data_IF_723824563267
#
_entry.id   IF_723824563267
#
_cell.length_a   1.000
_cell.length_b   1.000
_cell.length_c   1.000
_cell.angle_alpha   90.00
_cell.angle_beta   90.00
_cell.angle_gamma   90.00
#
_symmetry.space_group_name_H-M   'P 1'
#
loop_
_entity.id
_entity.type
_entity.pdbx_description
1 polymer ?
#
# COMPACT_ATOMS: atom_id res chain seq x y z
N UNK A 1 43.33 42.18 -19.02
CA UNK A 1 42.86 42.52 -17.27
C UNK A 1 41.99 41.12 -16.82
N UNK A 2 40.85 40.76 -17.77
CA UNK A 2 39.84 39.91 -17.06
C UNK A 2 40.62 38.45 -16.81
N UNK A 3 42.01 37.83 -17.89
CA UNK A 3 42.15 36.35 -18.11
C UNK A 3 43.20 36.27 -16.39
N UNK A 4 43.62 37.43 -15.83
CA UNK A 4 44.50 37.59 -14.76
C UNK A 4 43.82 37.50 -13.74
N UNK A 5 42.52 37.72 -13.62
CA UNK A 5 41.70 37.62 -12.39
C UNK A 5 40.69 36.25 -12.32
N UNK A 6 40.76 35.75 -13.47
CA UNK A 6 40.22 34.49 -13.35
C UNK A 6 41.02 33.35 -13.07
N UNK A 7 42.58 33.57 -13.30
CA UNK A 7 43.43 32.55 -12.92
C UNK A 7 43.83 32.38 -11.61
N UNK A 8 43.24 34.00 -10.28
CA UNK A 8 44.07 34.40 -9.48
C UNK A 8 43.16 33.87 -8.26
N UNK A 9 41.42 33.81 -8.61
CA UNK A 9 40.36 33.19 -8.71
C UNK A 9 40.56 31.68 -8.17
N UNK A 10 40.88 30.97 -9.48
CA UNK A 10 41.42 29.09 -9.05
C UNK A 10 42.11 28.94 -8.36
N UNK A 11 43.21 29.82 -8.32
CA UNK A 11 44.60 29.03 -7.41
C UNK A 11 43.92 29.54 -6.12
N UNK A 12 42.85 30.94 -5.65
CA UNK A 12 42.15 30.86 -4.16
C UNK A 12 41.40 29.73 -3.97
N UNK A 13 41.11 29.26 -5.31
CA UNK A 13 40.16 28.54 -4.71
C UNK A 13 40.68 27.13 -4.85
N UNK A 14 41.59 26.88 -5.14
CA UNK A 14 42.66 25.60 -4.69
C UNK A 14 43.09 25.77 -3.25
N UNK A 15 43.71 26.72 -3.17
CA UNK A 15 43.97 26.46 -2.18
C UNK A 15 43.02 26.73 -0.62
N UNK A 16 41.87 27.27 -0.91
CA UNK A 16 40.99 26.85 0.21
C UNK A 16 40.33 25.90 0.06
N UNK A 17 40.34 24.87 -1.06
CA UNK A 17 39.83 23.59 -0.77
C UNK A 17 41.29 22.47 -0.35
N UNK A 18 42.50 22.97 -0.92
CA UNK A 18 43.68 22.47 0.27
C UNK A 18 43.50 22.49 1.53
N UNK A 19 43.04 23.91 2.02
CA UNK A 19 43.54 23.98 3.53
C UNK A 19 42.48 23.03 4.28
N UNK A 20 40.86 22.95 3.93
CA UNK A 20 39.74 22.24 3.85
C UNK A 20 39.85 21.28 4.13
N UNK A 21 40.49 20.18 2.83
CA UNK A 21 41.11 19.09 2.79
C UNK A 21 42.10 18.66 3.62
N UNK A 22 43.20 19.58 4.36
CA UNK A 22 44.22 19.22 5.62
C UNK A 22 43.23 19.28 6.82
N UNK A 23 42.78 20.23 7.21
CA UNK A 23 41.88 20.28 8.65
C UNK A 23 41.17 19.38 8.76
N UNK A 24 40.11 18.79 7.67
CA UNK A 24 39.63 17.69 7.69
C UNK A 24 40.54 16.11 7.47
N UNK A 25 41.52 16.07 7.15
CA UNK A 25 42.75 15.23 7.46
C UNK A 25 43.23 14.99 8.75
N UNK A 26 43.55 15.90 9.08
CA UNK A 26 43.58 16.37 10.38
C UNK A 26 42.86 16.22 11.84
N UNK A 27 41.41 16.61 11.45
CA UNK A 27 40.19 15.73 12.34
C UNK A 27 40.67 14.53 12.31
N UNK A 28 39.86 14.15 11.15
CA UNK A 28 40.25 12.82 10.97
C UNK A 28 41.17 12.01 11.74
N UNK A 29 42.40 12.02 11.75
CA UNK A 29 43.62 11.27 12.56
C UNK A 29 43.27 12.02 14.01
N UNK A 30 42.79 12.56 14.77
CA UNK A 30 42.90 12.94 15.86
C UNK A 30 41.95 12.36 16.13
N UNK A 31 40.53 11.70 15.83
CA UNK A 31 39.46 11.20 15.95
C UNK A 31 39.17 9.57 15.53
N UNK A 32 40.68 9.10 14.79
CA UNK A 32 40.62 8.12 14.51
C UNK A 32 40.10 6.69 15.14
N UNK A 33 40.68 6.79 16.72
CA UNK A 33 40.21 6.00 16.97
C UNK A 33 38.36 6.31 17.65
N UNK A 34 37.87 7.04 17.89
CA UNK A 34 36.33 7.26 17.93
C UNK A 34 35.67 6.62 16.34
N UNK A 35 35.99 7.18 15.58
CA UNK A 35 36.00 6.48 14.54
C UNK A 35 36.03 5.28 13.49
N UNK A 36 37.04 4.95 14.31
CA UNK A 36 37.31 3.37 14.20
C UNK A 36 36.39 2.36 15.21
N UNK A 37 35.52 2.97 16.13
CA UNK A 37 34.35 2.42 17.06
C UNK A 37 33.56 2.64 16.65
N UNK A 38 32.81 3.44 15.81
CA UNK A 38 31.54 3.89 15.11
C UNK A 38 31.71 3.72 14.05
N UNK A 39 32.25 3.01 13.23
CA UNK A 39 32.74 1.98 11.61
C UNK A 39 32.24 1.04 12.68
N UNK A 40 33.02 0.20 13.19
CA UNK A 40 33.03 -1.26 13.97
C UNK A 40 31.46 -1.34 14.40
N UNK A 41 30.95 -0.68 15.12
CA UNK A 41 29.58 -0.80 15.61
C UNK A 41 28.70 -0.70 14.37
N UNK A 42 28.76 0.17 13.54
CA UNK A 42 27.69 0.01 12.06
C UNK A 42 27.74 -1.49 11.18
N UNK A 43 29.24 -1.74 11.42
CA UNK A 43 28.88 -3.00 10.91
C UNK A 43 28.82 -4.72 11.45
N UNK A 44 28.52 -4.13 12.69
CA UNK A 44 28.14 -5.12 13.95
C UNK A 44 26.85 -4.95 13.56
N UNK A 45 25.76 -3.87 13.37
CA UNK A 45 24.15 -3.65 13.24
C UNK A 45 23.84 -4.03 12.06
N UNK A 46 24.95 -3.47 10.65
CA UNK A 46 24.72 -4.24 9.83
C UNK A 46 24.69 -5.72 9.62
N UNK A 47 25.67 -6.60 10.00
CA UNK A 47 25.77 -7.90 10.21
C UNK A 47 24.64 -8.50 11.34
N UNK A 48 24.39 -7.36 12.31
CA UNK A 48 22.88 -8.41 13.00
C UNK A 48 21.94 -8.43 11.99
N UNK A 49 21.82 -7.19 11.00
CA UNK A 49 20.27 -7.03 10.60
C UNK A 49 21.18 -8.10 9.32
N UNK A 50 21.49 -8.51 8.69
CA UNK A 50 21.38 -9.47 7.43
C UNK A 50 21.26 -11.04 8.44
N UNK A 51 22.10 -11.29 9.53
CA UNK A 51 21.97 -12.66 10.17
C UNK A 51 20.28 -12.74 10.65
N UNK A 52 19.61 -11.64 10.97
CA UNK A 52 18.27 -11.45 11.32
C UNK A 52 17.19 -11.49 10.23
N UNK A 53 17.47 -11.29 9.07
CA UNK A 53 17.13 -10.86 8.21
C UNK A 53 17.19 -12.89 7.45
N UNK A 54 18.42 -13.49 7.25
CA UNK A 54 18.72 -14.38 6.89
C UNK A 54 18.27 -15.94 7.57
N UNK A 55 18.04 -15.80 8.91
CA UNK A 55 18.02 -16.79 9.53
C UNK A 55 16.61 -16.61 10.52
N UNK A 56 15.98 -15.21 10.17
CA UNK A 56 14.67 -16.03 10.98
C UNK A 56 13.69 -14.99 10.16
N UNK A 57 14.10 -13.74 9.73
CA UNK A 57 12.30 -13.23 8.87
C UNK A 57 12.30 -14.01 7.03
N UNK A 58 13.45 -14.71 6.50
CA UNK A 58 13.08 -15.50 5.81
C UNK A 58 12.45 -17.03 5.84
N UNK A 59 12.85 -17.98 6.46
CA UNK A 59 11.96 -18.84 6.99
C UNK A 59 10.88 -18.88 7.77
N UNK A 60 10.16 -17.66 8.11
CA UNK A 60 8.97 -17.54 8.41
C UNK A 60 8.77 -16.94 7.52
N UNK A 61 8.97 -15.99 6.69
CA UNK A 61 8.30 -15.73 5.33
C UNK A 61 7.70 -16.93 4.26
N UNK A 62 8.90 -18.20 4.26
CA UNK A 62 8.72 -19.52 3.46
C UNK A 62 7.61 -20.17 3.85
N UNK A 63 7.13 -19.86 5.65
CA UNK A 63 6.52 -20.80 6.13
C UNK A 63 5.04 -20.32 6.29
N UNK A 64 4.81 -19.10 6.13
CA UNK A 64 3.74 -18.27 5.78
C UNK A 64 3.35 -18.22 4.28
N UNK A 65 4.39 -18.12 3.36
CA UNK A 65 3.57 -18.55 2.02
C UNK A 65 3.25 -19.99 1.36
N UNK A 66 3.70 -20.87 2.50
CA UNK A 66 3.20 -22.12 2.62
C UNK A 66 1.69 -22.43 3.07
N UNK A 67 1.80 -22.11 4.12
CA UNK A 67 0.11 -22.04 4.91
C UNK A 67 -0.68 -21.53 4.16
N UNK A 68 -0.48 -20.11 3.38
CA UNK A 68 -1.04 -19.18 2.74
C UNK A 68 -1.73 -19.91 1.14
N UNK A 69 -0.74 -20.55 0.75
CA UNK A 69 -1.24 -21.22 -0.51
C UNK A 69 -2.11 -22.43 -0.46
N UNK A 70 -1.99 -23.38 1.47
CA UNK A 70 -3.16 -23.95 1.36
C UNK A 70 -4.27 -24.00 1.84
N UNK A 71 -4.45 -22.20 2.29
CA UNK A 71 -5.29 -21.72 2.45
C UNK A 71 -6.42 -20.83 1.28
N UNK A 72 -5.15 -20.83 -0.01
CA UNK A 72 -5.97 -20.53 -0.96
C UNK A 72 -6.53 -21.57 -1.92
N UNK A 73 -6.17 -22.71 -1.97
CA UNK A 73 -7.27 -23.93 -2.26
C UNK A 73 -8.38 -23.92 -1.66
N UNK A 74 -9.00 -23.92 -0.50
CA UNK A 74 -10.21 -23.77 -0.05
C UNK A 74 -10.98 -22.31 -0.56
N UNK A 75 -10.06 -21.40 -0.60
CA UNK A 75 -10.60 -19.79 -1.35
C UNK A 75 -11.06 -20.37 -2.67
N UNK A 76 -10.33 -20.57 -3.42
CA UNK A 76 -10.39 -21.20 -4.68
C UNK A 76 -11.77 -22.00 -5.39
N UNK A 77 -11.78 -22.78 -3.86
CA UNK A 77 -13.26 -24.33 -4.20
C UNK A 77 -14.25 -23.49 -3.37
N UNK A 78 -14.31 -21.70 -2.69
CA UNK A 78 -15.65 -21.28 -2.53
C UNK A 78 -15.93 -21.69 -1.26
N UNK A 79 -15.02 -22.36 -0.53
CA UNK A 79 -15.06 -22.72 1.08
C UNK A 79 -14.34 -21.63 2.05
N UNK A 80 -15.16 -20.38 1.94
CA UNK A 80 -14.85 -19.22 2.33
C UNK A 80 -14.29 -19.63 4.13
N UNK A 81 -15.28 -19.85 4.93
CA UNK A 81 -15.21 -21.05 6.31
C UNK A 81 -13.49 -20.95 6.65
N UNK A 82 -13.54 -22.42 5.67
CA UNK A 82 -12.61 -23.20 5.16
C UNK A 82 -11.12 -22.30 5.22
N UNK A 83 -11.38 -21.30 3.86
CA UNK A 83 -10.29 -20.71 4.10
C UNK A 83 -9.72 -19.73 4.91
N UNK A 84 -10.97 -19.10 5.31
CA UNK A 84 -10.49 -18.19 6.62
C UNK A 84 -10.42 -18.36 8.13
N UNK A 85 -10.32 -19.71 8.50
CA UNK A 85 -10.53 -20.03 9.59
C UNK A 85 -9.18 -21.43 10.00
N UNK A 86 -9.25 -22.07 8.76
CA UNK A 86 -8.50 -23.19 8.50
C UNK A 86 -9.48 -24.79 8.79
N UNK A 87 -8.91 -25.42 8.82
CA UNK A 87 -9.00 -26.67 9.38
C UNK A 87 -8.40 -27.65 10.45
N UNK A 88 -8.76 -28.41 10.94
CA UNK A 88 -8.23 -28.65 12.67
C UNK A 88 -6.93 -29.43 12.18
N UNK A 89 -6.49 -29.78 11.10
CA UNK A 89 -5.42 -30.87 10.61
C UNK A 89 -4.23 -30.56 9.96
N UNK A 90 -4.66 -29.54 8.73
CA UNK A 90 -3.70 -28.69 7.52
C UNK A 90 -3.24 -28.08 7.41
N UNK A 91 -4.44 -27.03 7.25
CA UNK A 91 -4.51 -25.49 7.21
C UNK A 91 -4.73 -24.44 8.19
N UNK A 92 -3.17 -23.54 8.37
CA UNK A 92 -3.87 -22.66 9.22
C UNK A 92 -4.73 -21.44 8.64
N UNK A 93 -5.70 -21.16 8.71
CA UNK A 93 -6.57 -19.83 7.93
C UNK A 93 -6.11 -18.73 7.38
N UNK A 94 -6.76 -17.91 6.49
CA UNK A 94 -6.04 -16.70 6.21
C UNK A 94 -6.04 -15.63 7.58
N UNK A 95 -7.00 -15.53 7.93
CA UNK A 95 -7.22 -14.86 9.57
C UNK A 95 -5.53 -15.29 10.85
N UNK A 96 -5.38 -16.13 10.99
CA UNK A 96 -4.25 -16.55 11.63
C UNK A 96 -2.83 -15.70 11.02
N UNK A 97 -2.74 -16.26 9.58
CA UNK A 97 -2.19 -16.33 8.68
C UNK A 97 -1.25 -14.71 8.69
N UNK A 98 -3.03 -13.58 8.61
CA UNK A 98 -2.21 -12.22 8.61
C UNK A 98 -2.25 -11.51 9.82
N UNK A 99 -2.50 -12.20 11.18
CA UNK A 99 -2.30 -11.87 12.20
C UNK A 99 -1.01 -12.36 12.82
N UNK A 100 -0.16 -13.05 12.50
CA UNK A 100 1.40 -14.01 13.10
C UNK A 100 1.74 -13.45 12.04
N UNK A 101 1.67 -12.73 10.22
CA UNK A 101 2.65 -12.68 9.67
C UNK A 101 2.42 -11.39 9.17
N UNK A 102 2.05 -10.65 9.92
CA UNK A 102 1.60 -8.93 9.54
C UNK A 102 2.64 -7.98 9.15
N UNK A 103 3.82 -8.35 9.31
CA UNK A 103 5.06 -7.74 9.24
C UNK A 103 5.81 -8.05 7.72
N UNK A 104 5.66 -9.24 7.32
CA UNK A 104 5.10 -10.19 5.77
C UNK A 104 4.22 -9.65 4.92
N UNK A 105 4.99 -9.51 3.59
CA UNK A 105 3.79 -9.82 2.30
C UNK A 105 2.61 -10.87 2.30
N UNK A 106 3.46 -11.72 2.91
CA UNK A 106 2.10 -13.03 2.75
C UNK A 106 1.09 -13.01 3.36
N UNK A 107 2.19 -12.28 4.81
CA UNK A 107 0.74 -11.47 6.06
C UNK A 107 -0.58 -10.63 5.58
N UNK A 108 0.33 -10.27 5.16
CA UNK A 108 -0.62 -8.58 4.13
C UNK A 108 -1.55 -9.18 2.92
N UNK A 109 -1.10 -10.22 2.23
CA UNK A 109 -1.69 -10.33 1.21
C UNK A 109 -3.12 -11.67 1.94
N UNK A 110 -2.33 -12.20 3.14
CA UNK A 110 -3.69 -13.02 3.66
C UNK A 110 -4.82 -12.22 4.34
N UNK A 111 -4.35 -11.26 4.80
CA UNK A 111 -5.26 -9.93 5.25
C UNK A 111 -6.33 -9.43 3.65
N UNK A 112 -5.83 -9.52 2.88
CA UNK A 112 -6.86 -9.41 1.88
C UNK A 112 -7.79 -10.25 1.63
N UNK A 113 -7.43 -11.32 1.51
CA UNK A 113 -7.85 -12.76 0.99
C UNK A 113 -9.48 -12.88 2.81
N UNK A 114 -8.19 -12.99 3.54
CA UNK A 114 -9.54 -12.47 4.87
C UNK A 114 -10.49 -11.84 4.91
N UNK A 115 -10.16 -10.45 4.15
CA UNK A 115 -11.59 -9.60 4.54
C UNK A 115 -12.15 -9.63 3.13
N UNK A 116 -11.84 -10.44 2.07
CA UNK A 116 -12.62 -10.90 1.20
C UNK A 116 -13.55 -12.55 1.11
N UNK A 117 -12.94 -13.13 1.93
CA UNK A 117 -13.67 -14.01 3.13
C UNK A 117 -14.80 -13.62 3.98
N UNK A 118 -14.33 -12.61 4.52
CA UNK A 118 -15.53 -12.12 5.51
C UNK A 118 -16.74 -11.19 5.07
N UNK A 119 -16.27 -10.67 3.84
CA UNK A 119 -17.21 -9.83 2.88
C UNK A 119 -18.63 -10.92 2.17
N UNK A 120 -17.93 -11.97 1.74
CA UNK A 120 -18.84 -12.95 1.31
C UNK A 120 -19.24 -13.79 2.42
N UNK A 121 -18.96 -13.90 3.21
CA UNK A 121 -19.96 -14.79 4.69
C UNK A 121 -20.74 -13.58 5.00
N UNK A 122 -20.97 -12.41 4.64
CA UNK A 122 -21.52 -10.58 5.26
C UNK A 122 -21.09 -10.50 5.99
N UNK A 123 -19.93 -11.05 6.73
CA UNK A 123 -19.43 -10.47 7.83
C UNK A 123 -18.37 -9.08 7.84
N UNK A 124 -19.17 -7.66 7.38
CA UNK A 124 -18.47 -6.79 6.80
C UNK A 124 -17.57 -5.94 7.99
N UNK A 125 -17.94 -6.13 9.27
CA UNK A 125 -16.79 -5.24 10.30
C UNK A 125 -15.93 -6.18 9.88
N UNK A 126 -15.89 -7.15 10.41
CA UNK A 126 -14.31 -7.94 9.79
C UNK A 126 -13.54 -8.02 8.44
N UNK A 127 -14.37 -8.03 7.54
CA UNK A 127 -14.36 -7.77 6.09
C UNK A 127 -13.27 -6.44 6.22
N UNK A 128 -13.99 -4.90 6.76
CA UNK A 128 -13.49 -3.66 6.58
C UNK A 128 -12.16 -3.93 7.95
N UNK A 129 -12.26 -4.75 8.36
CA UNK A 129 -10.83 -4.60 9.82
C UNK A 129 -9.53 -5.32 8.88
N UNK A 130 -9.71 -6.47 8.37
CA UNK A 130 -8.79 -7.16 7.53
C UNK A 130 -8.16 -6.55 6.38
N UNK A 131 -9.62 -5.39 5.06
CA UNK A 131 -9.04 -4.97 4.37
C UNK A 131 -7.83 -3.93 4.83
N UNK A 132 -8.65 -3.23 5.48
CA UNK A 132 -7.49 -1.85 6.14
C UNK A 132 -6.12 -2.62 6.40
N UNK A 133 -5.78 -3.88 6.77
CA UNK A 133 -4.40 -4.48 7.06
C UNK A 133 -3.33 -4.53 5.46
N UNK A 134 -4.15 -4.33 4.46
CA UNK A 134 -3.70 -4.85 3.49
C UNK A 134 -2.97 -3.46 3.23
N UNK A 135 -1.72 -3.92 2.32
CA UNK A 135 -1.13 -2.71 1.12
C UNK A 135 0.16 -3.64 0.39
N UNK A 136 -0.08 -3.35 0.03
CA UNK A 136 0.72 -4.07 -1.48
C UNK A 136 1.90 -3.31 -1.84
N UNK A 137 1.23 -1.63 -2.31
CA UNK A 137 1.65 -0.77 -3.03
C UNK A 137 1.75 -1.07 -4.72
N UNK A 138 0.76 -1.68 -4.73
CA UNK A 138 0.11 -2.47 -6.20
C UNK A 138 -0.83 -1.08 -7.24
N UNK A 139 -0.22 -0.78 -8.09
CA UNK A 139 -1.23 -0.46 -9.02
C UNK A 139 -2.89 -0.70 -9.45
N UNK A 140 -3.06 -2.08 -9.12
CA UNK A 140 -4.19 -2.84 -9.32
C UNK A 140 -4.68 -3.19 -8.19
N UNK A 141 -4.40 -4.32 -7.40
CA UNK A 141 -4.69 -4.59 -6.12
C UNK A 141 -4.91 -3.94 -5.16
N UNK A 142 -4.25 -2.91 -4.86
CA UNK A 142 -4.45 -1.77 -3.41
C UNK A 142 -5.50 -1.35 -3.82
N UNK A 143 -6.00 -0.66 -5.73
CA UNK A 143 -7.17 0.15 -5.13
C UNK A 143 -8.59 -1.00 -5.54
N UNK A 144 -8.35 -2.24 -5.66
CA UNK A 144 -9.33 -3.05 -5.52
C UNK A 144 -9.96 -3.76 -4.40
N UNK A 145 -8.74 -3.41 -3.57
CA UNK A 145 -8.78 -4.04 -2.08
C UNK A 145 -9.46 -2.43 -1.37
N UNK A 146 -9.12 -1.02 -1.91
CA UNK A 146 -9.78 0.07 -1.61
C UNK A 146 -11.50 0.05 -1.98
N UNK A 147 -11.77 -0.14 -3.17
CA UNK A 147 -13.10 -0.39 -3.37
C UNK A 147 -13.55 -1.20 -2.63
N UNK A 148 -13.35 -2.91 -2.40
CA UNK A 148 -14.11 -3.75 -1.67
C UNK A 148 -14.20 -3.26 0.05
N UNK A 149 -13.37 -2.23 0.11
CA UNK A 149 -13.42 -1.85 1.87
C UNK A 149 -14.62 -0.41 1.61
N UNK A 150 -14.77 0.06 0.29
CA UNK A 150 -16.17 1.09 0.19
C UNK A 150 -17.42 -0.15 0.36
N UNK A 151 -17.05 -1.40 -0.66
CA UNK A 151 -18.55 -1.97 -0.63
C UNK A 151 -19.09 -2.28 0.87
N UNK A 152 -18.17 -3.06 1.60
CA UNK A 152 -18.07 -3.28 2.55
C UNK A 152 -18.78 -2.30 3.75
N UNK A 153 -18.10 -1.14 3.27
CA UNK A 153 -18.49 -0.12 4.66
C UNK A 153 -20.10 0.93 3.90
N UNK A 154 -20.39 0.31 2.79
CA UNK A 154 -21.93 0.73 1.86
C UNK A 154 -23.05 -0.15 2.71
N UNK A 155 -22.39 -1.75 2.87
CA UNK A 155 -23.28 -2.57 3.89
C UNK A 155 -22.90 -2.36 5.20
N UNK A 156 -22.51 -1.69 5.88
CA UNK A 156 -22.47 -1.05 6.98
C UNK A 156 -23.60 0.17 7.42
N UNK A 157 -23.79 0.72 5.92
CA UNK A 157 -24.26 2.31 6.62
C UNK A 157 -23.37 3.46 6.83
N UNK A 158 -22.20 2.73 6.80
CA UNK A 158 -21.00 3.64 6.38
C UNK A 158 -20.22 4.81 6.11
N UNK A 159 -21.57 5.41 5.47
CA UNK A 159 -21.26 5.98 3.85
C UNK A 159 -20.11 7.38 4.08
N UNK A 160 -19.77 7.64 5.12
CA UNK A 160 -18.87 8.69 4.64
C UNK A 160 -17.13 7.84 4.72
N UNK A 161 -17.09 6.99 5.03
CA UNK A 161 -15.99 5.65 5.10
C UNK A 161 -16.31 5.44 3.29
N UNK A 162 -17.25 4.64 3.00
CA UNK A 162 -17.36 4.30 2.10
C UNK A 162 -16.90 5.22 0.66
N UNK A 163 -17.16 6.76 1.04
CA UNK A 163 -16.99 7.11 -0.22
C UNK A 163 -15.40 7.55 0.10
N UNK A 164 -14.70 7.73 1.16
CA UNK A 164 -12.92 7.96 1.31
C UNK A 164 -12.07 6.77 1.00
N UNK A 165 -13.46 5.44 0.95
CA UNK A 165 -12.67 4.41 0.23
C UNK A 165 -12.82 4.01 -1.39
N UNK A 166 -14.19 4.63 -2.10
CA UNK A 166 -13.85 4.72 -3.52
C UNK A 166 -12.98 5.90 -3.85
N UNK A 167 -13.37 7.16 -3.28
CA UNK A 167 -12.02 7.76 -3.62
C UNK A 167 -10.52 7.52 -3.84
N UNK A 168 -10.13 6.70 -3.05
CA UNK A 168 -9.09 6.09 -2.70
C UNK A 168 -8.76 4.79 -4.14
N UNK A 169 -9.42 4.15 -3.97
CA UNK A 169 -9.10 3.75 -5.26
C UNK A 169 -9.36 4.00 -6.84
N UNK A 170 -9.81 5.06 -6.77
CA UNK A 170 -10.58 6.33 -7.92
C UNK A 170 -8.95 6.77 -7.91
N UNK A 171 -8.38 7.48 -7.17
CA UNK A 171 -7.05 8.38 -7.12
C UNK A 171 -5.80 7.23 -8.14
N UNK A 172 -6.29 6.04 -7.93
CA UNK A 172 -5.42 4.68 -8.54
C UNK A 172 -4.74 5.58 -9.78
N UNK A 173 -6.22 6.19 -10.86
CA UNK A 173 -6.13 6.34 -12.23
C UNK A 173 -6.30 4.60 -13.18
N UNK A 174 -6.22 3.68 -12.32
CA UNK A 174 -6.16 2.67 -12.95
C UNK A 174 -8.10 2.43 -13.98
N UNK A 175 -7.52 2.51 -14.88
CA UNK A 175 -8.39 2.54 -16.15
C UNK A 175 -9.80 1.24 -16.27
N UNK A 176 -9.80 0.53 -15.34
CA UNK A 176 -11.04 -0.84 -14.69
C UNK A 176 -11.34 -0.18 -13.66
N UNK A 177 -11.01 -0.07 -12.46
CA UNK A 177 -11.30 0.06 -10.71
C UNK A 177 -11.61 1.56 -10.71
N UNK A 178 -10.91 2.71 -11.19
CA UNK A 178 -11.30 4.29 -10.85
C UNK A 178 -12.84 4.34 -11.66
N UNK A 179 -12.94 4.15 -12.64
CA UNK A 179 -14.59 4.33 -12.99
C UNK A 179 -15.74 3.51 -12.28
N UNK A 180 -15.37 2.11 -12.12
CA UNK A 180 -16.18 1.76 -11.08
C UNK A 180 -16.07 2.16 -9.90
N UNK A 181 -15.46 2.57 -9.46
CA UNK A 181 -15.50 3.23 -7.76
C UNK A 181 -15.49 4.49 -7.87
N UNK A 182 -15.78 5.81 -8.60
CA UNK A 182 -16.39 6.96 -9.27
C UNK A 182 -17.66 7.01 -8.88
N UNK A 183 -18.44 5.81 -9.99
CA UNK A 183 -19.31 5.50 -10.35
C UNK A 183 -20.17 5.12 -8.83
N UNK A 184 -19.58 4.08 -7.96
CA UNK A 184 -20.49 3.67 -6.61
C UNK A 184 -20.18 4.89 -5.72
N UNK A 185 -19.17 5.57 -5.70
CA UNK A 185 -19.23 7.13 -4.93
C UNK A 185 -19.59 8.03 -5.10
N UNK A 186 -20.43 8.23 -6.55
CA UNK A 186 -20.72 9.00 -6.78
C UNK A 186 -22.83 8.50 -6.71
N UNK A 187 -23.16 7.30 -6.36
CA UNK A 187 -24.39 6.55 -5.76
C UNK A 187 -24.49 6.55 -4.38
N UNK A 188 -23.36 6.45 -3.78
CA UNK A 188 -23.60 6.60 -2.39
C UNK A 188 -23.82 8.31 -1.90
N UNK A 189 -22.94 9.45 -2.80
CA UNK A 189 -23.43 11.08 -2.48
C UNK A 189 -24.73 10.65 -2.76
N UNK A 190 -25.15 10.03 -3.73
CA UNK A 190 -26.84 10.22 -4.04
C UNK A 190 -27.60 9.85 -2.51
N UNK A 191 -27.24 8.63 -2.08
CA UNK A 191 -28.14 7.68 -1.07
C UNK A 191 -27.88 9.22 0.22
N UNK A 192 -27.16 10.17 0.16
CA UNK A 192 -26.17 10.72 1.49
C UNK A 192 -26.95 12.33 0.87
N UNK A 193 -28.05 12.26 -0.46
CA UNK A 193 -28.40 13.72 -0.95
C UNK A 193 -28.17 14.37 -1.07
N UNK A 194 -26.30 14.64 -1.18
CA UNK A 194 -25.28 15.07 -1.85
C UNK A 194 -25.33 15.29 -3.72
N UNK A 195 -26.37 15.50 -4.29
CA UNK A 195 -26.48 15.44 -5.65
C UNK A 195 -25.14 16.15 -5.96
N UNK A 196 -24.77 17.31 -5.60
CA UNK A 196 -23.51 17.84 -6.27
C UNK A 196 -22.18 17.29 -6.25
N UNK A 197 -21.57 17.03 -4.89
CA UNK A 197 -20.57 15.51 -5.07
C UNK A 197 -20.88 14.54 -5.86
N UNK A 198 -22.05 13.78 -6.33
CA UNK A 198 -22.79 12.82 -6.95
C UNK A 198 -22.51 13.15 -8.21
N UNK A 199 -22.79 14.15 -8.64
CA UNK A 199 -23.08 14.90 -10.51
C UNK A 199 -21.05 15.19 -10.69
N UNK A 200 -20.35 15.52 -9.62
CA UNK A 200 -19.15 15.46 -10.15
C UNK A 200 -18.38 14.23 -10.21
N UNK A 201 -18.68 13.39 -9.21
CA UNK A 201 -18.36 11.96 -9.43
C UNK A 201 -19.22 11.13 -10.97
N UNK A 202 -19.63 11.23 -11.38
CA UNK A 202 -20.12 11.00 -12.99
C UNK A 202 -19.78 11.49 -13.88
N UNK A 203 -19.36 12.93 -13.51
CA UNK A 203 -18.81 13.89 -14.65
C UNK A 203 -17.71 13.25 -15.13
N UNK A 204 -16.90 13.43 -13.51
CA UNK A 204 -15.54 12.43 -13.59
C UNK A 204 -15.59 11.36 -14.72
N UNK A 205 -16.36 10.37 -14.55
CA UNK A 205 -16.35 8.72 -15.15
C UNK A 205 -16.49 9.16 -16.93
N UNK A 206 -17.27 10.11 -17.14
CA UNK A 206 -17.22 10.22 -18.31
C UNK A 206 -16.50 10.97 -18.98
N UNK A 207 -15.35 12.05 -18.29
CA UNK A 207 -14.54 12.95 -18.77
C UNK A 207 -13.33 11.94 -19.30
N UNK A 208 -13.16 11.33 -18.14
CA UNK A 208 -11.61 10.78 -17.83
C UNK A 208 -11.61 8.89 -18.48
N UNK A 209 -12.81 8.55 -18.16
CA UNK A 209 -12.69 6.80 -18.88
C UNK A 209 -14.18 6.69 -19.60
N UNK A 210 -14.20 7.70 -21.29
CA UNK A 210 -15.60 7.94 -21.45
C UNK A 210 -15.57 6.28 -22.90
N UNK A 211 -14.11 5.52 -22.22
CA UNK A 211 -14.19 3.83 -23.22
C UNK A 211 -14.70 3.05 -22.18
N UNK A 212 -15.06 2.95 -21.02
CA UNK A 212 -15.04 2.46 -19.58
C UNK A 212 -16.46 1.51 -19.61
N UNK A 213 -16.91 0.77 -19.09
CA UNK A 213 -18.07 0.02 -19.00
C UNK A 213 -19.09 1.24 -18.38
N UNK A 214 -18.77 1.84 -17.19
CA UNK A 214 -19.34 2.53 -16.57
C UNK A 214 -20.19 4.10 -17.02
N UNK A 215 -19.34 4.48 -18.13
CA UNK A 215 -19.53 5.39 -19.02
C UNK A 215 -20.77 5.02 -19.97
N UNK A 216 -20.83 4.20 -20.24
CA UNK A 216 -22.51 3.95 -21.16
C UNK A 216 -23.70 3.83 -21.05
N UNK A 217 -24.02 4.44 -19.52
CA UNK A 217 -24.78 4.30 -19.16
C UNK A 217 -24.81 5.50 -17.68
N UNK A 218 -23.48 6.32 -17.81
CA UNK A 218 -23.54 7.49 -16.98
C UNK A 218 -24.14 8.45 -16.80
N UNK A 219 -24.62 9.15 -18.33
CA UNK A 219 -25.72 9.75 -18.23
C UNK A 219 -27.04 9.90 -17.64
N UNK A 220 -27.85 8.60 -17.27
CA UNK A 220 -28.97 8.50 -16.60
C UNK A 220 -28.25 9.14 -15.25
N UNK A 221 -27.19 8.58 -14.54
CA UNK A 221 -27.03 8.69 -13.23
C UNK A 221 -26.55 10.42 -12.81
N UNK A 222 -26.02 10.82 -14.13
CA UNK A 222 -25.40 12.78 -14.35
C UNK A 222 -26.88 13.45 -13.87
N UNK A 223 -27.94 12.64 -14.82
CA UNK A 223 -29.82 13.60 -14.78
C UNK A 223 -30.34 13.39 -13.40
N UNK A 224 -30.43 12.20 -12.98
CA UNK A 224 -30.60 12.26 -11.52
C UNK A 224 -29.86 13.15 -10.36
N UNK A 225 -28.45 13.12 -10.54
CA UNK A 225 -27.94 14.15 -10.00
C UNK A 225 -28.30 15.81 -10.47
N UNK A 226 -29.61 16.08 -10.50
CA UNK A 226 -29.38 17.63 -11.39
C UNK A 226 -30.23 17.98 -10.36
#
# INVERSE_FOLDING_TARGET
MAKKENFKKEDQNLEEVNESLSAAGLWIEKNANLLSWIVLAVVVVVMGIIALNQYVLKPKAVEASNENAKAVVYFMAGDFEKALHGDDAECVGFEQIADDYSWYQTGKLAALYAGICYYQLGEYEDAAKYLKKFSAKDLTIDPAASQLLGDAYVELGEYGKAVSAFEAAAKSGNELIAPMSLKKGGIVYLEQGDKRAAKKAFEQVKADYPASTEAQDIDKYIAIAQ
#
